data_IF_809159459981
#
_entry.id   IF_809159459981
#
_cell.length_a   1.000
_cell.length_b   1.000
_cell.length_c   1.000
_cell.angle_alpha   90.00
_cell.angle_beta   90.00
_cell.angle_gamma   90.00
#
_symmetry.space_group_name_H-M   'P 1'
#
loop_
_entity.id
_entity.type
_entity.pdbx_description
1 polymer ?
#
# COMPACT_ATOMS: atom_id res chain seq x y z
N UNK A 1 -11.65 -7.46 -12.16
CA UNK A 1 -12.65 -7.59 -11.16
C UNK A 1 -11.71 -7.57 -9.96
N UNK A 2 -10.67 -6.80 -9.78
CA UNK A 2 -9.59 -6.97 -8.85
C UNK A 2 -8.69 -5.16 -8.70
N UNK A 3 -10.15 -4.86 -8.50
CA UNK A 3 -10.04 -3.60 -8.28
C UNK A 3 -10.12 -2.88 -6.87
N UNK A 4 -9.25 -2.32 -6.30
CA UNK A 4 -9.34 -1.80 -4.53
C UNK A 4 -10.15 -0.65 -4.30
N UNK A 5 -10.45 -0.22 -5.36
CA UNK A 5 -12.05 0.53 -5.11
C UNK A 5 -13.11 -0.07 -4.96
N UNK A 6 -12.95 -1.27 -6.02
CA UNK A 6 -14.29 -2.28 -5.71
C UNK A 6 -14.63 -3.22 -4.18
N UNK A 7 -13.47 -3.38 -4.03
CA UNK A 7 -13.01 -4.06 -2.14
C UNK A 7 -13.42 -3.05 -1.63
N UNK A 8 -12.94 -2.33 -1.73
CA UNK A 8 -13.60 -0.98 -0.37
C UNK A 8 -15.30 -0.81 -0.62
N UNK A 9 -15.52 -0.55 -1.54
CA UNK A 9 -17.11 -0.44 -1.60
C UNK A 9 -18.17 -1.35 -1.05
N UNK A 10 -17.02 -2.66 -1.50
CA UNK A 10 -17.80 -3.80 -1.14
C UNK A 10 -17.72 -4.13 0.59
N UNK A 11 -16.60 -3.74 1.06
CA UNK A 11 -16.87 -3.69 2.41
C UNK A 11 -17.87 -2.75 3.11
N UNK A 12 -17.37 -1.75 2.73
CA UNK A 12 -18.79 -0.64 2.96
C UNK A 12 -20.23 -0.70 2.95
N UNK A 13 -20.54 -1.38 2.22
CA UNK A 13 -21.69 -1.84 1.77
C UNK A 13 -22.18 -3.41 2.40
N UNK A 14 -21.50 -3.81 3.30
CA UNK A 14 -21.45 -5.49 4.45
C UNK A 14 -21.11 -6.38 3.54
N UNK A 15 -20.78 -6.40 2.31
CA UNK A 15 -20.67 -7.74 1.75
C UNK A 15 -19.74 -8.50 2.06
N UNK A 16 -18.86 -8.45 3.17
CA UNK A 16 -17.64 -9.18 3.91
C UNK A 16 -16.87 -8.81 4.56
N UNK A 17 -15.82 -9.36 4.87
CA UNK A 17 -14.46 -9.06 5.29
C UNK A 17 -13.70 -8.98 4.29
N UNK A 18 -12.09 -8.39 4.69
CA UNK A 18 -11.00 -8.23 3.63
C UNK A 18 -9.89 -7.71 4.67
N UNK A 19 -8.50 -8.08 3.82
CA UNK A 19 -7.39 -8.56 4.24
C UNK A 19 -6.74 -7.00 3.66
N UNK A 20 -6.95 -5.82 3.88
CA UNK A 20 -6.12 -4.79 3.35
C UNK A 20 -4.54 -4.02 3.92
N UNK A 21 -3.90 -3.05 3.23
CA UNK A 21 -2.99 -2.79 3.25
C UNK A 21 -3.45 -1.38 4.56
N UNK A 22 -3.42 -1.10 5.34
CA UNK A 22 -3.67 -0.13 6.74
C UNK A 22 -3.88 1.38 5.98
N UNK A 23 -2.77 1.67 4.86
CA UNK A 23 -2.39 2.80 4.41
C UNK A 23 -3.51 3.06 3.19
N UNK A 24 -4.32 2.06 2.68
CA UNK A 24 -5.55 2.65 1.25
C UNK A 24 -6.81 2.29 2.38
N UNK A 25 -6.84 1.90 3.27
CA UNK A 25 -8.46 2.33 4.09
C UNK A 25 -8.36 3.32 5.04
N UNK A 26 -7.61 3.94 5.26
CA UNK A 26 -6.82 5.24 6.59
C UNK A 26 -8.27 5.98 6.35
N UNK A 27 -8.47 6.52 5.23
CA UNK A 27 -9.37 7.80 4.82
C UNK A 27 -10.92 7.10 5.41
N UNK A 28 -11.44 5.55 5.22
CA UNK A 28 -12.42 5.05 5.35
C UNK A 28 -12.74 4.80 7.62
N UNK A 29 -11.33 4.12 7.71
CA UNK A 29 -11.58 4.19 8.95
C UNK A 29 -11.22 5.65 9.98
N UNK A 30 -10.77 6.67 9.28
CA UNK A 30 -10.90 8.06 9.90
C UNK A 30 -12.25 8.69 10.07
N UNK A 31 -13.27 8.15 8.62
CA UNK A 31 -14.32 8.63 8.68
C UNK A 31 -15.25 7.48 9.54
N UNK A 32 -15.03 6.47 10.19
CA UNK A 32 -15.66 5.68 11.10
C UNK A 32 -16.97 4.88 9.71
N UNK A 33 -16.46 4.41 8.73
CA UNK A 33 -17.25 3.93 7.49
C UNK A 33 -17.06 2.25 7.41
N UNK A 34 -16.12 2.11 8.26
CA UNK A 34 -15.73 0.56 8.12
C UNK A 34 -14.78 -0.05 9.91
N UNK A 35 -14.96 -1.25 10.48
CA UNK A 35 -14.07 -1.61 11.05
C UNK A 35 -12.94 -2.29 10.19
N UNK A 36 -11.58 -1.68 11.76
CA UNK A 36 -10.67 -1.96 11.34
C UNK A 36 -10.27 -2.76 12.60
N UNK A 37 -9.19 -4.27 12.24
CA UNK A 37 -9.19 -5.30 13.14
C UNK A 37 -7.44 -5.57 12.81
N UNK A 38 -6.49 -4.80 13.61
CA UNK A 38 -4.91 -5.45 13.50
C UNK A 38 -4.46 -6.63 13.38
N UNK A 39 -3.83 -6.97 12.42
CA UNK A 39 -3.14 -8.55 12.42
C UNK A 39 -2.01 -8.10 13.12
N UNK A 40 -1.33 -9.34 14.06
CA UNK A 40 -0.56 -9.47 14.92
C UNK A 40 1.15 -8.83 13.56
N UNK A 41 1.55 -7.72 14.51
CA UNK A 41 3.60 -7.26 14.02
C UNK A 41 3.85 -8.32 13.22
N UNK A 42 4.02 -9.43 14.49
CA UNK A 42 5.22 -10.59 13.38
C UNK A 42 4.50 -11.19 12.50
N UNK A 43 3.64 -10.92 11.83
CA UNK A 43 2.71 -11.82 10.88
C UNK A 43 2.37 -11.01 9.58
N UNK A 44 2.60 -9.66 9.38
CA UNK A 44 2.37 -8.43 8.84
C UNK A 44 3.19 -7.37 8.08
N UNK A 45 4.59 -7.82 7.32
CA UNK A 45 5.75 -6.95 7.08
C UNK A 45 5.50 -7.10 5.84
N UNK A 46 5.36 -6.41 4.73
CA UNK A 46 5.36 -6.15 3.43
C UNK A 46 6.64 -5.13 2.78
N UNK A 47 7.16 -5.94 1.93
CA UNK A 47 8.39 -5.29 1.67
C UNK A 47 7.94 -4.67 0.28
N UNK A 48 8.37 -3.70 0.06
CA UNK A 48 7.94 -2.55 -1.49
C UNK A 48 9.66 -2.52 -2.06
N UNK A 49 9.51 -3.01 -3.47
CA UNK A 49 10.76 -2.82 -4.01
C UNK A 49 10.41 -1.93 -5.46
N UNK A 50 11.91 -1.03 -5.86
CA UNK A 50 11.72 -0.85 -6.72
C UNK A 50 12.56 -1.67 -7.91
N UNK A 51 11.72 -2.03 -9.35
CA UNK A 51 12.16 -3.18 -9.67
C UNK A 51 12.76 -2.41 -11.08
N UNK A 52 13.90 -2.27 -11.53
CA UNK A 52 14.43 -1.89 -13.01
C UNK A 52 15.25 -2.94 -13.61
N UNK A 53 15.51 -2.60 -14.69
CA UNK A 53 15.91 -3.70 -16.03
C UNK A 53 17.71 -3.29 -15.52
N UNK A 54 18.40 -4.47 -14.96
CA UNK A 54 19.79 -4.46 -14.76
C UNK A 54 20.72 -3.90 -15.92
N UNK A 55 20.22 -4.15 -17.15
CA UNK A 55 21.26 -3.93 -18.04
C UNK A 55 21.15 -2.65 -19.17
N UNK A 56 19.66 -1.79 -18.58
CA UNK A 56 19.73 -0.71 -18.75
C UNK A 56 20.55 0.64 -17.98
N UNK A 57 21.17 1.62 -18.78
CA UNK A 57 21.34 2.83 -18.24
C UNK A 57 20.54 3.39 -17.60
N UNK A 58 20.53 3.58 -16.34
CA UNK A 58 20.03 4.49 -15.21
C UNK A 58 20.01 5.66 -15.32
N UNK A 59 18.83 6.94 -16.00
CA UNK A 59 19.34 8.16 -16.34
C UNK A 59 19.62 8.64 -14.72
N UNK A 60 19.97 10.02 -15.13
CA UNK A 60 20.56 10.74 -13.64
C UNK A 60 19.51 11.16 -12.89
N UNK A 61 18.35 11.85 -13.39
CA UNK A 61 16.80 11.93 -12.99
C UNK A 61 16.04 10.57 -12.29
N UNK A 62 16.17 9.30 -12.91
CA UNK A 62 15.62 7.97 -12.45
C UNK A 62 16.32 8.02 -11.08
N UNK A 63 17.61 7.99 -11.29
CA UNK A 63 18.40 7.87 -9.79
C UNK A 63 18.00 8.41 -8.49
N UNK A 64 17.85 10.00 -9.35
CA UNK A 64 17.40 10.93 -7.91
C UNK A 64 15.75 10.40 -7.37
N UNK A 65 15.17 10.14 -8.36
CA UNK A 65 13.80 10.02 -7.53
C UNK A 65 13.89 8.39 -6.68
N UNK A 66 14.71 7.69 -7.31
CA UNK A 66 15.32 6.04 -6.44
C UNK A 66 16.11 6.20 -5.26
N UNK A 67 16.96 7.38 -5.20
CA UNK A 67 17.09 8.21 -4.28
C UNK A 67 16.40 8.73 -2.64
N UNK A 68 15.79 9.76 -3.58
CA UNK A 68 14.63 10.36 -2.85
C UNK A 68 13.39 9.29 -2.33
N UNK A 69 12.78 8.29 -3.05
CA UNK A 69 12.08 7.55 -2.49
C UNK A 69 12.58 6.47 -1.71
N UNK A 70 14.03 6.36 -1.42
CA UNK A 70 14.49 5.14 -0.33
C UNK A 70 14.86 5.99 0.47
N UNK A 71 15.34 7.60 0.81
CA UNK A 71 15.17 8.23 2.10
C UNK A 71 13.97 8.78 2.45
N UNK A 72 12.84 8.63 1.95
CA UNK A 72 11.58 9.29 2.11
C UNK A 72 10.76 8.36 3.16
N UNK A 73 11.03 7.04 2.84
CA UNK A 73 10.65 5.77 3.32
C UNK A 73 11.22 5.08 3.99
N UNK A 74 12.61 5.84 4.67
CA UNK A 74 13.44 4.68 5.31
C UNK A 74 13.02 5.50 6.96
N UNK A 75 11.79 5.98 7.54
CA UNK A 75 11.85 6.50 8.70
C UNK A 75 11.08 5.03 9.34
#
# INVERSE_FOLDING_TARGET
MNDLESIKKSIVNGLGISILSARSVQDLEQTKQILVFPLEESQSKRLFYIAYSRHRILKPHVRCFIDFVQGYYQK
#
